data_IF_250426327916
#
_entry.id   IF_250426327916
#
_cell.length_a   1.000
_cell.length_b   1.000
_cell.length_c   1.000
_cell.angle_alpha   90.00
_cell.angle_beta   90.00
_cell.angle_gamma   90.00
#
_symmetry.space_group_name_H-M   'P 1'
#
loop_
_entity.id
_entity.type
_entity.pdbx_description
1 polymer ?
#
# COMPACT_ATOMS: atom_id res chain seq x y z
N UNK A 1 21.20 -31.62 -12.15
CA UNK A 1 20.54 -31.61 -11.61
C UNK A 1 20.36 -30.74 -10.55
N UNK A 2 19.35 -29.98 -10.47
CA UNK A 2 19.02 -29.35 -9.51
C UNK A 2 18.80 -29.93 -7.89
N UNK A 3 18.93 -30.11 -6.68
CA UNK A 3 18.60 -30.75 -5.49
C UNK A 3 17.22 -30.52 -5.50
N UNK A 4 16.25 -31.87 -5.72
CA UNK A 4 14.66 -31.58 -5.25
C UNK A 4 15.00 -31.22 -4.21
N UNK A 5 14.92 -30.19 -3.45
CA UNK A 5 14.56 -29.58 -2.19
C UNK A 5 12.50 -30.54 -1.72
N UNK A 6 13.05 -31.70 -1.36
CA UNK A 6 11.26 -31.49 -1.01
C UNK A 6 11.19 -31.00 0.33
N UNK A 7 9.97 -30.08 -0.32
CA UNK A 7 8.93 -28.84 1.03
C UNK A 7 8.55 -30.12 1.32
N UNK A 8 8.77 -30.94 2.58
CA UNK A 8 7.64 -32.03 2.81
C UNK A 8 6.62 -31.10 3.67
N UNK A 9 5.39 -30.95 3.79
CA UNK A 9 4.22 -30.95 4.90
C UNK A 9 4.68 -30.22 5.58
N UNK A 10 5.18 -31.34 6.46
CA UNK A 10 5.74 -31.22 7.94
C UNK A 10 7.10 -30.35 8.24
N UNK A 11 8.27 -29.77 7.45
CA UNK A 11 8.83 -29.28 7.38
C UNK A 11 9.12 -28.15 7.94
N UNK A 12 7.64 -27.87 7.89
CA UNK A 12 7.17 -26.00 8.03
C UNK A 12 6.16 -25.84 8.82
N UNK A 13 5.96 -26.83 9.08
CA UNK A 13 4.36 -26.55 10.37
C UNK A 13 4.50 -25.47 11.35
N UNK A 14 5.65 -24.99 11.40
CA UNK A 14 5.63 -23.63 12.60
C UNK A 14 5.72 -22.26 11.95
N UNK A 15 5.81 -22.40 10.31
CA UNK A 15 5.74 -21.33 9.70
C UNK A 15 4.89 -19.80 9.48
N UNK A 16 5.30 -18.70 10.77
CA UNK A 16 4.57 -17.85 10.55
C UNK A 16 4.48 -16.84 9.42
N UNK A 17 5.88 -16.81 8.55
CA UNK A 17 5.93 -15.33 8.12
C UNK A 17 6.70 -15.98 6.71
N UNK A 18 6.65 -15.60 5.88
CA UNK A 18 6.64 -16.21 4.35
C UNK A 18 7.19 -14.94 3.74
N UNK A 19 8.47 -14.61 3.10
CA UNK A 19 8.67 -13.91 1.91
C UNK A 19 9.67 -14.18 0.73
N UNK A 20 8.57 -14.00 -0.39
CA UNK A 20 9.39 -14.48 -1.37
C UNK A 20 10.07 -13.31 -2.45
N UNK A 21 11.10 -12.87 -2.90
CA UNK A 21 11.72 -12.15 -3.40
C UNK A 21 12.45 -13.07 -5.16
N UNK A 22 12.22 -11.98 -6.13
CA UNK A 22 12.37 -12.44 -7.90
C UNK A 22 12.41 -13.37 -8.28
N UNK A 23 11.08 -14.21 -7.40
CA UNK A 23 10.57 -15.61 -8.09
C UNK A 23 9.63 -15.19 -8.95
N UNK A 24 9.84 -15.82 -10.22
CA UNK A 24 8.75 -16.21 -11.12
C UNK A 24 7.16 -16.66 -10.86
N UNK A 25 6.52 -15.89 -11.81
CA UNK A 25 4.44 -16.51 -11.51
C UNK A 25 5.02 -17.71 -10.92
N UNK A 26 4.95 -18.59 -11.93
CA UNK A 26 4.73 -20.32 -11.64
C UNK A 26 5.10 -20.51 -10.59
N UNK A 27 6.84 -20.12 -10.08
CA UNK A 27 7.59 -21.11 -8.87
C UNK A 27 7.11 -20.20 -7.66
N UNK A 28 6.52 -19.09 -7.77
CA UNK A 28 5.43 -18.78 -6.71
C UNK A 28 4.48 -18.66 -6.34
N UNK A 29 3.73 -19.42 -7.16
CA UNK A 29 2.52 -20.15 -6.44
C UNK A 29 2.95 -21.86 -6.57
N UNK A 30 3.79 -22.05 -6.98
CA UNK A 30 4.15 -23.70 -6.85
C UNK A 30 4.52 -23.91 -5.62
N UNK A 31 5.18 -23.08 -4.79
CA UNK A 31 5.82 -22.94 -3.35
C UNK A 31 5.05 -22.70 -3.01
N UNK A 32 4.12 -21.74 -2.51
CA UNK A 32 2.74 -21.85 -2.01
C UNK A 32 1.82 -22.77 -1.54
N UNK A 33 1.67 -23.71 -3.10
CA UNK A 33 0.86 -25.18 -3.39
C UNK A 33 1.32 -26.09 -2.40
N UNK A 34 3.06 -25.93 -2.38
CA UNK A 34 3.47 -26.75 -1.96
C UNK A 34 3.81 -26.65 0.06
N UNK A 35 3.72 -26.02 0.29
CA UNK A 35 3.49 -25.13 1.66
C UNK A 35 2.66 -26.07 2.35
N UNK A 36 2.05 -27.29 2.26
CA UNK A 36 0.68 -27.80 2.45
C UNK A 36 -0.09 -27.43 3.83
N UNK A 37 0.65 -26.65 4.29
CA UNK A 37 0.41 -25.80 6.12
C UNK A 37 0.60 -24.73 6.39
N UNK A 38 0.25 -23.98 5.45
CA UNK A 38 0.41 -22.42 5.74
C UNK A 38 -0.95 -21.94 6.19
N UNK A 39 -1.65 -23.03 6.89
CA UNK A 39 -3.09 -22.82 7.71
C UNK A 39 -2.45 -21.50 9.06
N UNK A 40 -1.26 -21.62 9.58
CA UNK A 40 -0.61 -21.20 10.65
C UNK A 40 -0.17 -19.86 10.04
N UNK A 41 0.07 -19.63 8.72
CA UNK A 41 1.20 -18.21 8.46
C UNK A 41 0.19 -17.03 8.73
N UNK A 42 0.77 -15.98 9.43
CA UNK A 42 0.27 -14.47 9.41
C UNK A 42 0.49 -13.61 8.72
N UNK A 43 1.94 -13.97 8.31
CA UNK A 43 2.66 -12.81 7.47
C UNK A 43 3.23 -13.23 5.61
N UNK A 44 2.53 -12.70 4.66
CA UNK A 44 3.25 -13.79 3.38
C UNK A 44 3.34 -11.67 2.78
N UNK A 45 4.62 -12.30 2.17
CA UNK A 45 5.28 -10.81 1.17
C UNK A 45 5.48 -11.52 0.11
N UNK A 46 4.82 -11.17 -1.29
CA UNK A 46 5.85 -11.76 -2.28
C UNK A 46 5.93 -10.63 -3.36
N UNK A 47 7.23 -10.66 -4.05
CA UNK A 47 7.54 -9.78 -4.90
C UNK A 47 7.97 -10.87 -6.26
N UNK A 48 6.77 -10.91 -6.97
CA UNK A 48 6.83 -11.97 -8.28
C UNK A 48 7.49 -11.62 -9.68
N UNK A 49 8.57 -12.12 -9.82
CA UNK A 49 9.15 -11.12 -11.08
C UNK A 49 8.58 -11.88 -12.72
N UNK A 50 8.03 -10.74 -13.10
CA UNK A 50 7.55 -10.65 -14.68
C UNK A 50 8.15 -10.38 -15.76
N UNK A 51 9.46 -10.35 -15.52
CA UNK A 51 10.51 -9.68 -16.25
C UNK A 51 10.17 -10.87 -17.48
N UNK A 52 9.48 -10.75 -18.31
CA UNK A 52 9.92 -11.51 -19.83
C UNK A 52 10.01 -10.88 -20.88
N UNK A 53 10.20 -11.33 -22.00
CA UNK A 53 10.33 -10.32 -22.80
C UNK A 53 9.10 -10.13 -23.99
N UNK A 54 7.67 -10.77 -23.93
CA UNK A 54 6.62 -10.55 -24.13
C UNK A 54 5.87 -10.03 -24.18
N UNK A 55 5.37 -8.62 -24.63
CA UNK A 55 4.30 -7.81 -24.72
C UNK A 55 2.94 -8.42 -24.30
N UNK A 56 2.90 -9.81 -25.06
CA UNK A 56 1.37 -10.35 -24.56
C UNK A 56 1.24 -10.96 -23.64
N UNK A 57 1.62 -11.21 -22.61
CA UNK A 57 0.88 -11.68 -21.34
C UNK A 57 0.59 -10.55 -20.46
N UNK A 58 0.44 -9.14 -20.72
CA UNK A 58 -0.27 -8.43 -19.17
C UNK A 58 -1.81 -8.88 -19.31
N UNK A 59 -2.44 -9.70 -20.29
CA UNK A 59 -3.87 -9.98 -19.70
C UNK A 59 -4.08 -11.66 -18.75
N UNK A 60 -2.41 -12.12 -19.47
CA UNK A 60 -2.17 -13.21 -18.33
C UNK A 60 -1.87 -13.33 -17.53
N UNK A 61 -1.24 -12.26 -17.01
CA UNK A 61 -0.67 -11.36 -15.86
C UNK A 61 -1.84 -11.53 -14.77
N UNK A 62 -2.95 -10.38 -14.85
CA UNK A 62 -3.89 -9.86 -14.37
C UNK A 62 -4.97 -11.24 -14.06
N UNK A 63 -5.15 -12.01 -15.16
CA UNK A 63 -5.84 -13.78 -14.73
C UNK A 63 -5.03 -14.48 -13.63
N UNK A 64 -3.65 -14.81 -13.79
CA UNK A 64 -2.63 -15.45 -12.67
C UNK A 64 -3.28 -14.59 -11.44
N UNK A 65 -3.02 -13.24 -11.00
CA UNK A 65 -3.39 -13.15 -10.02
C UNK A 65 -4.64 -13.27 -9.05
N UNK A 66 -5.86 -12.83 -10.21
CA UNK A 66 -7.22 -12.93 -9.66
C UNK A 66 -8.17 -14.12 -9.49
N UNK A 67 -7.22 -14.73 -10.51
CA UNK A 67 -8.05 -16.09 -11.20
C UNK A 67 -6.97 -18.07 -10.24
N UNK A 68 -6.05 -17.26 -10.01
CA UNK A 68 -4.67 -18.21 -9.23
C UNK A 68 -4.34 -17.95 -8.03
N UNK A 69 -3.50 -17.23 -7.76
CA UNK A 69 -2.66 -16.43 -6.81
C UNK A 69 -3.70 -16.19 -5.56
N UNK A 70 -4.60 -15.39 -5.43
CA UNK A 70 -5.06 -14.77 -4.54
C UNK A 70 -6.15 -15.67 -4.28
N UNK A 71 -6.94 -16.38 -4.92
CA UNK A 71 -7.29 -17.63 -4.38
C UNK A 71 -6.92 -18.50 -3.61
N UNK A 72 -5.46 -18.85 -4.25
CA UNK A 72 -4.40 -20.38 -3.88
C UNK A 72 -4.03 -19.42 -2.02
N UNK A 73 -3.92 -18.07 -2.25
CA UNK A 73 -2.94 -17.65 -0.61
C UNK A 73 -4.51 -17.69 0.24
N UNK A 74 -5.74 -17.17 -0.21
CA UNK A 74 -6.79 -17.17 1.07
C UNK A 74 -7.42 -18.89 1.08
N UNK A 75 -7.46 -19.66 0.21
CA UNK A 75 -7.58 -21.02 1.20
C UNK A 75 -6.58 -21.44 1.59
N UNK A 76 -5.54 -21.42 1.67
CA UNK A 76 -3.84 -22.37 2.00
C UNK A 76 -3.39 -21.41 3.12
N UNK A 77 -4.03 -19.90 3.21
CA UNK A 77 -3.31 -19.50 4.73
C UNK A 77 -4.36 -18.44 5.23
N UNK A 78 -5.89 -18.78 5.93
CA UNK A 78 -6.68 -18.12 5.94
C UNK A 78 -6.39 -16.97 7.66
N UNK A 79 -5.28 -17.10 8.49
CA UNK A 79 -4.78 -16.87 9.32
C UNK A 79 -3.83 -15.23 9.10
N UNK A 80 -3.48 -15.32 8.03
CA UNK A 80 -3.12 -13.96 7.19
C UNK A 80 -3.93 -12.56 8.05
N UNK A 81 -2.81 -12.11 8.41
CA UNK A 81 -2.90 -10.48 8.60
C UNK A 81 -2.31 -9.57 7.93
N UNK A 82 -1.24 -10.03 7.47
CA UNK A 82 0.00 -9.02 6.60
C UNK A 82 -0.23 -9.31 5.46
N UNK A 83 -0.62 -8.98 4.34
CA UNK A 83 -0.53 -9.35 3.09
C UNK A 83 0.31 -8.32 2.36
N UNK A 84 1.34 -8.95 1.36
CA UNK A 84 2.07 -7.61 0.31
C UNK A 84 2.33 -8.16 -0.73
N UNK A 85 1.68 -7.80 -1.88
CA UNK A 85 1.69 -8.89 -3.38
C UNK A 85 2.43 -7.35 -4.40
N UNK A 86 3.93 -7.44 -4.45
CA UNK A 86 4.66 -6.22 -5.24
C UNK A 86 4.98 -7.50 -6.78
N UNK A 87 4.08 -6.96 -7.53
CA UNK A 87 4.48 -7.40 -9.06
C UNK A 87 5.63 -6.62 -9.44
N UNK A 88 6.95 -7.46 -10.03
CA UNK A 88 7.89 -6.68 -10.59
C UNK A 88 8.05 -6.40 -12.21
N UNK A 89 8.03 -5.47 -12.81
CA UNK A 89 7.85 -5.07 -14.56
C UNK A 89 8.83 -4.39 -14.78
N UNK A 90 9.64 -4.41 -16.04
CA UNK A 90 10.26 -3.56 -16.42
C UNK A 90 10.11 -1.81 -16.79
N UNK A 91 8.36 -1.61 -16.96
CA UNK A 91 8.18 -0.55 -17.21
C UNK A 91 6.60 -0.43 -16.49
N UNK A 92 6.58 0.14 -15.37
CA UNK A 92 5.44 -0.19 -14.64
C UNK A 92 4.71 -1.59 -14.31
N UNK A 93 4.01 -1.48 -13.02
CA UNK A 93 2.78 -2.52 -12.41
C UNK A 93 1.49 -2.16 -12.53
N UNK A 94 1.38 -2.95 -13.93
CA UNK A 94 -0.10 -2.90 -14.25
C UNK A 94 -0.90 -4.20 -13.78
N UNK A 95 -1.08 -4.89 -12.80
CA UNK A 95 -1.41 -5.87 -12.35
C UNK A 95 -2.87 -4.70 -11.57
N UNK A 96 -3.88 -5.28 -11.91
CA UNK A 96 -5.08 -4.99 -11.74
C UNK A 96 -5.47 -5.89 -10.97
N UNK A 97 -6.04 -5.77 -9.58
CA UNK A 97 -7.28 -6.78 -8.66
C UNK A 97 -8.10 -6.56 -8.56
N UNK A 98 -8.97 -7.14 -9.26
CA UNK A 98 -10.75 -7.16 -9.50
C UNK A 98 -10.95 -6.98 -8.27
N UNK A 99 -12.85 -6.57 -8.24
CA UNK A 99 -13.38 -6.35 -7.08
C UNK A 99 -13.64 -8.20 -6.33
N UNK A 100 -13.51 -8.90 -7.42
CA UNK A 100 -14.09 -10.22 -6.86
C UNK A 100 -13.02 -10.66 -6.03
N UNK A 101 -11.61 -10.84 -6.21
CA UNK A 101 -10.35 -11.08 -5.66
C UNK A 101 -10.21 -10.01 -4.40
N UNK A 102 -10.64 -8.88 -4.62
CA UNK A 102 -10.67 -7.43 -3.03
C UNK A 102 -11.94 -8.44 -2.26
N UNK A 103 -12.97 -8.54 -2.55
CA UNK A 103 -13.99 -9.43 -1.76
C UNK A 103 -13.29 -10.61 -0.92
N UNK A 104 -12.49 -11.34 -1.75
CA UNK A 104 -11.97 -13.15 -1.36
C UNK A 104 -10.77 -12.39 -0.38
N UNK A 105 -10.18 -11.21 -0.47
CA UNK A 105 -9.00 -10.96 0.23
C UNK A 105 -9.92 -10.56 1.68
N UNK A 106 -10.84 -9.51 1.59
CA UNK A 106 -11.66 -9.66 2.93
C UNK A 106 -11.90 -10.43 3.52
N UNK A 107 -12.35 -11.63 3.36
CA UNK A 107 -12.35 -12.61 3.69
C UNK A 107 -11.11 -12.88 5.40
N UNK A 108 -10.00 -12.06 4.50
CA UNK A 108 -9.13 -12.48 5.70
C UNK A 108 -9.19 -11.47 6.47
N UNK A 109 -8.66 -11.56 7.97
CA UNK A 109 -8.29 -10.47 8.79
C UNK A 109 -7.39 -9.82 8.98
N UNK A 110 -7.01 -8.93 7.67
CA UNK A 110 -5.59 -8.45 7.32
C UNK A 110 -5.82 -6.81 7.95
N UNK A 111 -4.74 -6.94 8.82
CA UNK A 111 -4.40 -5.41 9.38
C UNK A 111 -3.19 -4.56 8.17
N UNK A 112 -2.41 -5.75 7.40
CA UNK A 112 -1.70 -4.48 7.04
C UNK A 112 -2.22 -5.21 5.58
N UNK A 113 -2.16 -4.19 4.57
CA UNK A 113 -1.88 -4.87 2.86
C UNK A 113 -1.18 -4.00 2.07
N UNK A 114 -0.49 -4.62 1.13
CA UNK A 114 -0.05 -3.80 0.04
C UNK A 114 -0.65 -4.39 -1.29
N UNK A 115 -1.53 -3.34 -1.80
CA UNK A 115 -2.58 -3.52 -2.61
C UNK A 115 -1.59 -3.51 -3.82
N UNK A 116 -2.15 -4.03 -5.32
CA UNK A 116 -1.18 -3.47 -6.53
C UNK A 116 -2.56 -2.86 -6.95
N UNK A 117 -2.72 -2.25 -8.40
CA UNK A 117 -3.53 -1.29 -8.84
C UNK A 117 -4.80 -1.94 -8.87
N UNK A 118 -6.33 -0.98 -8.34
CA UNK A 118 -7.73 -1.11 -8.58
C UNK A 118 -8.48 -0.49 -9.03
N UNK A 119 -9.38 -0.78 -9.67
CA UNK A 119 -10.65 0.47 -9.75
C UNK A 119 -11.58 0.53 -9.15
N UNK A 120 -11.39 -0.13 -7.82
CA UNK A 120 -12.43 0.33 -6.73
C UNK A 120 -11.91 1.49 -6.06
N UNK A 121 -13.54 2.04 -6.11
CA UNK A 121 -13.15 3.12 -5.26
C UNK A 121 -12.73 3.56 -3.59
N UNK A 122 -12.02 4.39 -3.17
CA UNK A 122 -11.57 3.97 -1.97
C UNK A 122 -12.77 3.78 -0.42
N UNK A 123 -13.78 4.44 -1.10
CA UNK A 123 -15.07 3.70 0.09
C UNK A 123 -15.40 2.66 0.11
N UNK A 124 -15.54 1.68 -0.53
CA UNK A 124 -15.37 0.32 -0.66
C UNK A 124 -14.46 -0.36 -0.68
N UNK A 125 -13.00 0.03 -0.52
CA UNK A 125 -12.01 -0.25 0.00
C UNK A 125 -12.07 -0.51 1.80
N UNK A 126 -13.19 1.05 2.11
CA UNK A 126 -12.94 0.97 3.69
C UNK A 126 -14.06 0.09 3.95
N UNK A 127 -14.78 -0.31 3.16
CA UNK A 127 -15.90 -1.17 3.84
C UNK A 127 -15.33 -2.57 3.93
N UNK A 128 -14.08 -2.86 2.87
CA UNK A 128 -13.96 -4.15 3.03
C UNK A 128 -12.78 -4.79 4.00
N UNK A 129 -12.09 -3.92 3.77
CA UNK A 129 -11.29 -3.70 5.32
C UNK A 129 -11.70 -3.04 6.74
N UNK A 130 -12.21 -3.06 7.38
CA UNK A 130 -12.48 -2.37 8.19
C UNK A 130 -11.60 -1.80 9.41
N UNK A 131 -10.90 -3.10 9.58
CA UNK A 131 -9.35 -3.42 10.32
C UNK A 131 -8.22 -2.99 10.13
N UNK A 132 -7.99 -2.58 9.03
CA UNK A 132 -6.91 -2.37 8.38
C UNK A 132 -5.95 -0.90 8.87
N UNK A 133 -4.92 -1.67 9.71
CA UNK A 133 -3.66 -0.57 10.04
C UNK A 133 -3.20 0.22 9.14
N UNK A 134 -2.12 -0.58 8.60
CA UNK A 134 -1.40 -0.68 7.15
C UNK A 134 -1.98 -0.78 5.79
N UNK A 135 -2.16 0.32 4.84
CA UNK A 135 -2.32 0.28 3.40
C UNK A 135 -1.47 0.95 2.72
N UNK A 136 -1.00 -0.14 2.12
CA UNK A 136 0.47 0.53 1.25
C UNK A 136 -0.18 0.38 -0.55
N UNK A 137 -0.13 1.74 -1.35
CA UNK A 137 -0.86 1.52 -2.88
C UNK A 137 -0.04 2.06 -3.58
N UNK A 138 1.31 1.97 -3.63
CA UNK A 138 2.36 2.69 -4.64
C UNK A 138 1.89 3.10 -5.77
N UNK A 139 1.13 1.78 -6.57
CA UNK A 139 0.84 1.97 -7.86
C UNK A 139 -0.31 2.94 -8.41
N UNK A 140 -1.67 3.11 -7.28
CA UNK A 140 -2.49 3.40 -7.63
C UNK A 140 -2.29 5.39 -7.49
N UNK A 141 -1.84 6.22 -8.47
CA UNK A 141 -2.07 7.93 -8.05
C UNK A 141 -3.58 7.79 -7.46
N UNK A 142 -3.04 8.48 -5.96
CA UNK A 142 -4.51 9.15 -5.90
C UNK A 142 -4.58 10.63 -5.26
N UNK A 143 -5.56 11.23 -5.65
CA UNK A 143 -6.13 12.48 -5.74
C UNK A 143 -6.62 13.25 -4.49
N UNK A 144 -6.19 14.45 -4.09
CA UNK A 144 -6.83 14.80 -2.97
C UNK A 144 -8.18 15.02 -2.09
N UNK A 145 -9.07 14.91 -3.12
CA UNK A 145 -10.73 14.50 -2.65
C UNK A 145 -10.37 13.03 -2.62
N UNK A 146 -10.03 12.27 -3.23
CA UNK A 146 -10.02 10.87 -2.46
C UNK A 146 -9.09 10.35 -1.34
N UNK A 147 -7.92 11.79 -0.78
CA UNK A 147 -7.36 11.03 0.19
C UNK A 147 -8.17 11.67 1.21
N UNK A 148 -9.26 12.53 1.23
CA UNK A 148 -9.99 12.56 2.62
C UNK A 148 -10.78 11.36 2.85
N UNK A 149 -11.22 10.98 1.83
CA UNK A 149 -12.15 9.30 1.74
C UNK A 149 -11.67 8.44 2.96
N UNK A 150 -10.14 8.36 2.82
CA UNK A 150 -9.58 7.75 3.89
C UNK A 150 -9.44 8.13 5.36
N UNK A 151 -10.06 9.51 5.67
CA UNK A 151 -9.90 9.50 6.68
C UNK A 151 -11.70 8.80 7.35
N UNK A 152 -12.21 8.13 6.47
CA UNK A 152 -13.16 7.27 7.44
C UNK A 152 -12.61 5.81 7.75
N UNK A 153 -11.18 5.31 7.79
CA UNK A 153 -10.55 4.37 8.30
C UNK A 153 -10.44 4.63 9.34
N UNK A 154 -11.26 4.12 10.75
CA UNK A 154 -10.82 4.57 11.81
C UNK A 154 -9.57 4.08 12.23
N UNK A 155 -9.20 2.87 11.78
CA UNK A 155 -7.86 1.76 12.47
C UNK A 155 -6.62 1.98 11.48
N UNK A 156 -6.70 3.13 10.61
CA UNK A 156 -5.61 3.26 9.75
C UNK A 156 -4.99 4.39 9.85
N UNK A 157 -3.73 3.74 10.49
CA UNK A 157 -2.20 4.38 11.43
C UNK A 157 -1.24 4.66 10.31
N UNK A 158 -1.10 3.96 9.08
CA UNK A 158 -0.30 3.88 8.06
C UNK A 158 -0.68 3.75 6.48
N UNK A 159 -0.56 4.93 6.19
CA UNK A 159 -1.30 4.94 4.57
C UNK A 159 0.16 5.85 3.58
N UNK A 160 0.23 4.37 2.59
CA UNK A 160 1.44 4.51 1.51
C UNK A 160 0.70 4.56 0.15
N UNK A 161 0.83 5.75 0.00
CA UNK A 161 0.21 5.76 -1.80
C UNK A 161 1.36 6.97 -2.41
N UNK A 162 1.04 7.27 -3.87
CA UNK A 162 1.68 7.84 -4.76
C UNK A 162 0.31 9.19 -5.33
N UNK A 163 0.99 10.79 -4.75
CA UNK A 163 -0.24 11.52 -4.47
C UNK A 163 -0.07 12.02 -5.99
N UNK A 164 -1.32 12.56 -6.64
CA UNK A 164 -1.77 13.15 -7.72
C UNK A 164 -2.30 14.13 -7.34
N UNK A 165 -1.63 15.28 -7.82
CA UNK A 165 -1.81 16.66 -7.47
C UNK A 165 -1.79 17.38 -8.94
N UNK A 166 -2.35 17.02 -9.75
CA UNK A 166 -2.67 17.57 -11.08
C UNK A 166 -4.06 17.07 -11.56
N UNK A 167 -4.98 18.04 -12.06
CA UNK A 167 -4.76 20.17 -11.97
C UNK A 167 -5.11 20.97 -10.69
N UNK A 168 -4.84 21.66 -10.48
CA UNK A 168 -5.08 22.47 -9.21
C UNK A 168 -6.96 22.82 -8.88
N UNK A 169 -7.38 22.05 -8.00
CA UNK A 169 -8.89 22.15 -8.01
C UNK A 169 -9.04 23.64 -7.04
N UNK A 170 -9.82 24.04 -8.00
CA UNK A 170 -10.76 25.37 -7.69
C UNK A 170 -11.43 24.83 -5.83
N UNK A 171 -10.98 25.90 -5.19
CA UNK A 171 -10.81 26.27 -3.70
C UNK A 171 -12.86 25.77 -2.64
N UNK A 172 -12.68 24.82 -2.63
CA UNK A 172 -13.97 25.33 -1.00
C UNK A 172 -13.17 24.67 -0.27
N UNK A 173 -13.09 25.30 1.36
CA UNK A 173 -12.99 24.76 2.57
C UNK A 173 -14.01 24.05 2.84
N UNK A 174 -13.21 22.47 3.29
CA UNK A 174 -14.28 21.69 4.09
C UNK A 174 -14.28 21.96 5.95
N UNK A 175 -15.23 21.81 6.26
CA UNK A 175 -16.21 22.35 7.41
C UNK A 175 -15.25 21.58 8.68
N UNK A 176 -15.13 22.11 9.77
CA UNK A 176 -13.91 21.62 10.70
C UNK A 176 -15.14 20.50 11.52
N UNK A 177 -14.48 19.04 12.27
CA UNK A 177 -14.85 18.13 12.74
C UNK A 177 -13.73 18.51 13.70
N UNK A 178 -14.74 17.17 15.07
CA UNK A 178 -14.13 17.69 16.17
C UNK A 178 -13.01 16.60 16.64
N UNK A 179 -12.32 16.67 17.59
CA UNK A 179 -10.95 16.01 18.43
C UNK A 179 -11.19 15.02 19.03
N UNK A 180 -10.68 14.10 18.50
CA UNK A 180 -10.63 12.54 19.30
C UNK A 180 -9.49 11.37 18.23
N UNK A 181 -9.22 10.98 19.38
CA UNK A 181 -7.64 10.57 20.21
C UNK A 181 -6.46 10.37 19.31
N UNK A 182 -5.10 10.55 20.11
CA UNK A 182 -3.33 11.09 19.31
C UNK A 182 -3.15 9.88 18.84
N UNK A 183 -3.58 8.95 17.65
CA UNK A 183 -2.78 8.55 16.94
C UNK A 183 -2.26 8.73 15.79
N UNK A 184 -0.84 8.89 16.24
CA UNK A 184 -0.27 9.47 15.08
C UNK A 184 -0.43 8.55 13.57
N UNK A 185 -1.03 9.69 12.51
CA UNK A 185 -1.17 8.97 11.44
C UNK A 185 0.17 9.15 10.28
N UNK A 186 0.47 8.33 9.78
CA UNK A 186 1.64 8.08 8.94
C UNK A 186 1.02 8.56 7.57
N UNK A 187 1.11 9.59 6.89
CA UNK A 187 0.93 9.36 4.87
C UNK A 187 2.51 8.83 4.34
N UNK A 188 2.70 8.32 3.77
CA UNK A 188 4.06 7.45 2.66
C UNK A 188 4.30 8.00 1.63
N UNK A 189 4.51 9.23 1.29
CA UNK A 189 4.88 9.30 -0.57
C UNK A 189 5.95 9.70 -0.95
N UNK A 190 6.03 9.40 -2.38
CA UNK A 190 7.69 10.14 -2.94
C UNK A 190 7.55 11.46 -2.95
N UNK A 191 6.52 12.29 -2.67
CA UNK A 191 6.65 13.87 -2.75
C UNK A 191 7.29 14.56 -3.86
N UNK A 192 7.62 14.03 -4.71
CA UNK A 192 8.25 14.32 -6.11
C UNK A 192 7.31 15.39 -6.40
N UNK A 193 6.22 15.53 -6.63
CA UNK A 193 5.13 16.62 -6.86
C UNK A 193 5.12 17.31 -6.38
N UNK A 194 5.80 18.04 -4.87
CA UNK A 194 5.92 18.73 -3.86
C UNK A 194 6.92 20.12 -4.53
N UNK A 195 7.94 19.37 -5.62
CA UNK A 195 9.09 19.92 -6.08
C UNK A 195 8.59 21.48 -7.13
N UNK A 196 7.32 21.09 -7.83
CA UNK A 196 6.69 21.75 -8.52
C UNK A 196 5.58 22.53 -8.00
N UNK A 197 5.59 23.18 -6.61
CA UNK A 197 4.82 23.43 -6.32
C UNK A 197 5.22 24.87 -5.76
N UNK A 198 4.81 25.93 -6.17
CA UNK A 198 5.24 27.43 -5.37
C UNK A 198 4.69 27.35 -3.73
N UNK A 199 5.49 28.40 -3.01
CA UNK A 199 5.24 28.41 -1.60
C UNK A 199 3.70 28.67 -1.22
N UNK A 200 3.04 29.08 -1.66
CA UNK A 200 1.59 29.50 -1.48
C UNK A 200 1.20 27.76 -1.78
N UNK A 201 1.12 26.81 -2.74
CA UNK A 201 0.34 26.17 -3.14
C UNK A 201 0.77 25.08 -2.14
N UNK A 202 1.99 24.90 -1.91
CA UNK A 202 2.54 24.08 -0.48
C UNK A 202 1.77 24.31 0.90
N UNK A 203 1.71 25.78 0.95
CA UNK A 203 0.74 26.14 2.12
C UNK A 203 -0.48 25.53 1.96
N UNK A 204 -1.22 25.80 1.22
CA UNK A 204 -2.78 25.41 1.00
C UNK A 204 -2.64 23.97 1.08
N UNK A 205 -1.81 23.34 0.76
CA UNK A 205 -1.74 21.80 0.83
C UNK A 205 -1.36 20.78 2.30
N UNK A 206 -0.62 21.72 3.00
CA UNK A 206 -0.44 21.47 3.85
C UNK A 206 -1.42 21.57 5.26
N UNK A 207 -2.15 22.59 4.79
CA UNK A 207 -3.71 23.25 5.73
C UNK A 207 -4.44 22.67 5.49
N UNK A 208 -4.70 21.86 4.21
CA UNK A 208 -5.56 20.63 3.67
C UNK A 208 -5.10 19.22 4.16
N UNK A 209 -3.92 18.77 4.17
CA UNK A 209 -3.43 17.58 5.02
C UNK A 209 -3.55 17.73 6.58
N UNK A 210 -3.47 18.59 7.19
CA UNK A 210 -3.96 18.98 8.24
C UNK A 210 -5.51 19.03 9.33
N UNK A 211 -6.00 19.46 7.73
CA UNK A 211 -7.82 19.05 8.30
C UNK A 211 -8.16 17.41 7.67
N UNK A 212 -7.58 16.47 7.25
CA UNK A 212 -7.70 15.54 6.56
C UNK A 212 -8.56 14.44 7.57
N UNK A 213 -7.78 14.94 9.23
CA UNK A 213 -8.77 14.44 10.14
C UNK A 213 -8.18 15.09 11.60
N UNK A 214 -9.19 14.47 12.20
CA UNK A 214 -8.70 14.76 13.58
C UNK A 214 -7.40 14.76 14.71
N UNK A 215 -6.38 13.59 13.91
CA UNK A 215 -5.37 13.07 14.39
C UNK A 215 -3.94 13.83 13.48
N UNK A 216 -2.70 13.92 14.58
CA UNK A 216 -1.75 14.20 13.90
C UNK A 216 -1.29 13.58 12.72
N UNK A 217 -0.69 14.70 11.52
CA UNK A 217 -0.57 13.88 10.82
C UNK A 217 1.09 13.68 10.36
N UNK A 218 1.85 12.43 10.30
CA UNK A 218 3.36 12.59 9.94
C UNK A 218 3.78 12.04 8.53
N UNK A 219 4.27 12.87 7.53
CA UNK A 219 4.52 13.01 6.61
C UNK A 219 5.89 12.07 6.68
N UNK A 220 5.81 10.80 5.81
CA UNK A 220 7.14 10.17 5.22
C UNK A 220 7.08 9.82 4.14
N UNK A 221 8.47 9.59 3.92
CA UNK A 221 8.81 9.33 2.39
C UNK A 221 9.29 7.73 2.20
N UNK A 222 8.22 7.50 1.01
CA UNK A 222 8.21 6.01 0.42
C UNK A 222 10.22 6.21 -0.02
N UNK A 223 10.56 5.11 1.01
CA UNK A 223 11.99 4.64 0.51
C UNK A 223 12.13 3.48 -0.36
N UNK A 224 12.06 3.66 -1.49
CA UNK A 224 12.03 2.19 -2.63
C UNK A 224 13.05 1.32 -1.87
N UNK A 225 12.30 0.01 -1.97
CA UNK A 225 13.05 -1.23 -0.94
C UNK A 225 14.21 -1.53 -1.81
N UNK A 226 14.65 -0.98 -3.40
CA UNK A 226 15.66 -1.67 -4.13
C UNK A 226 16.56 -0.18 -4.02
N UNK A 227 16.48 0.84 -3.56
CA UNK A 227 16.88 2.39 -3.24
C UNK A 227 17.05 2.58 -1.99
N UNK A 228 17.70 2.17 -1.25
CA UNK A 228 17.82 2.36 0.41
C UNK A 228 18.74 3.70 0.62
N UNK A 229 19.27 4.62 -0.79
CA UNK A 229 20.33 5.45 -0.58
C UNK A 229 19.52 7.25 -0.27
N UNK A 230 19.70 7.10 0.75
CA UNK A 230 19.69 8.40 1.42
C UNK A 230 19.81 9.64 0.21
N UNK A 231 18.35 9.86 0.14
CA UNK A 231 18.76 11.15 -0.76
C UNK A 231 18.22 12.48 0.64
N UNK A 232 19.52 13.19 1.16
CA UNK A 232 19.79 14.12 1.91
C UNK A 232 18.37 15.31 1.85
N UNK A 233 18.19 15.64 0.59
CA UNK A 233 17.42 16.59 0.11
C UNK A 233 16.15 16.21 0.25
N UNK A 234 16.01 15.31 -0.17
CA UNK A 234 14.54 14.71 0.30
C UNK A 234 14.05 14.68 1.86
N UNK A 235 15.01 13.82 2.64
CA UNK A 235 14.85 14.12 4.13
C UNK A 235 14.45 15.37 4.93
N UNK A 236 15.60 16.43 4.43
CA UNK A 236 15.50 17.70 5.00
C UNK A 236 14.85 17.92 4.68
N UNK A 237 13.98 17.93 3.33
CA UNK A 237 12.25 18.58 2.90
C UNK A 237 11.17 18.38 3.67
N UNK A 238 11.36 16.83 3.96
CA UNK A 238 10.40 16.29 4.49
C UNK A 238 10.37 16.65 6.07
N UNK A 239 11.30 17.04 6.74
CA UNK A 239 11.79 17.86 8.01
C UNK A 239 11.23 19.15 8.12
N UNK A 240 11.01 19.63 7.26
CA UNK A 240 10.53 21.19 7.40
C UNK A 240 9.03 21.11 6.84
N UNK A 241 8.61 19.96 5.67
CA UNK A 241 7.15 19.90 5.97
C UNK A 241 6.51 19.26 7.40
N UNK A 242 7.14 18.34 7.59
CA UNK A 242 6.19 17.96 8.92
C UNK A 242 6.58 19.29 10.08
N UNK A 243 7.36 20.10 10.53
CA UNK A 243 7.05 21.16 11.15
C UNK A 243 6.83 22.17 10.82
N UNK A 244 6.50 22.15 9.88
CA UNK A 244 5.33 23.11 9.42
C UNK A 244 3.77 22.23 9.43
N UNK A 245 3.66 21.37 9.19
CA UNK A 245 2.24 20.74 9.82
C UNK A 245 1.66 20.77 10.90
N UNK A 246 3.04 20.72 12.07
CA UNK A 246 2.69 20.33 13.44
C UNK A 246 2.57 22.12 13.80
N UNK A 247 3.01 22.90 13.08
CA UNK A 247 2.88 24.20 13.51
C UNK A 247 1.20 24.76 13.02
N UNK A 248 0.86 24.12 12.26
CA UNK A 248 -0.31 24.10 11.69
C UNK A 248 -1.51 24.02 12.36
N UNK A 249 -1.36 22.11 13.06
CA UNK A 249 -2.24 21.86 13.79
C UNK A 249 -2.11 22.51 15.26
N UNK A 250 -0.91 22.76 15.83
CA UNK A 250 -0.75 23.58 16.81
C UNK A 250 -1.45 25.06 17.00
N UNK A 251 -2.38 25.84 15.69
CA UNK A 251 -2.61 26.70 15.42
C UNK A 251 -2.00 27.95 15.45
N UNK A 252 -0.33 27.90 14.70
CA UNK A 252 0.61 28.89 14.62
C UNK A 252 0.34 29.53 13.37
N UNK A 253 -0.18 30.46 12.99
CA UNK A 253 0.48 31.03 11.27
C UNK A 253 1.42 30.66 10.66
N UNK A 254 1.47 29.88 10.02
CA UNK A 254 2.90 30.05 8.92
C UNK A 254 3.04 30.95 8.16
#
# INVERSE_FOLDING_TARGET
MLPGISLEPEAFSCLRSLTLYDFGAHATLSILNSLASTADLTQLTLEINHITNNSDEVSSVGRFYNTMLIPAICAQAPRLTHLSIRPMWKNESQVEIDNSSLRLLASLNLKSFTSARTHTNVEYLAKLFPQIQTLRWPDQPVTLDQLKQFATYDQLEHLSLKLDLSPPCTMKPPCDRALTPPTLCVLESDYSSFDSLNHDETRQLLKRLARLGSRPLALQQTAPFDYPNYDFAAKKRLEELNKKLERIHQGVEI
#
